data_IF_353197589876
#
_entry.id   IF_353197589876
#
_cell.length_a   1.000
_cell.length_b   1.000
_cell.length_c   1.000
_cell.angle_alpha   90.00
_cell.angle_beta   90.00
_cell.angle_gamma   90.00
#
_symmetry.space_group_name_H-M   'P 1'
#
loop_
_entity.id
_entity.type
_entity.pdbx_description
1 polymer ?
#
# COMPACT_ATOMS: atom_id res chain seq x y z
N UNK A 1 -13.38 -23.30 -9.06
CA UNK A 1 -12.66 -23.16 -8.26
C UNK A 1 -11.34 -24.21 -8.90
N UNK A 2 -10.37 -22.83 -9.65
CA UNK A 2 -9.54 -23.23 -10.27
C UNK A 2 -7.86 -22.38 -9.70
N UNK A 3 -7.23 -23.03 -8.62
CA UNK A 3 -6.06 -22.40 -8.34
C UNK A 3 -5.07 -22.19 -9.27
N UNK A 4 -4.83 -21.23 -10.18
CA UNK A 4 -3.93 -21.61 -11.18
C UNK A 4 -2.39 -20.98 -10.56
N UNK A 5 -1.57 -21.71 -9.31
CA UNK A 5 -0.18 -21.74 -9.21
C UNK A 5 0.64 -21.05 -10.33
N UNK A 6 0.47 -20.16 -10.63
CA UNK A 6 2.09 -19.78 -11.86
C UNK A 6 2.88 -20.04 -11.48
N UNK A 7 3.81 -21.25 -11.58
CA UNK A 7 5.27 -20.87 -11.15
C UNK A 7 6.03 -20.04 -12.02
N UNK A 8 6.27 -18.94 -11.12
CA UNK A 8 7.53 -17.94 -11.72
C UNK A 8 8.90 -18.74 -11.98
N UNK A 9 8.88 -18.82 -13.13
CA UNK A 9 10.47 -18.94 -13.54
C UNK A 9 11.25 -18.01 -13.08
N UNK A 10 12.08 -18.81 -12.43
CA UNK A 10 13.70 -17.44 -11.51
C UNK A 10 14.23 -17.47 -13.02
N UNK A 11 14.04 -16.43 -13.22
CA UNK A 11 15.56 -16.08 -14.34
C UNK A 11 16.73 -15.69 -13.62
N UNK A 12 16.82 -15.86 -12.62
CA UNK A 12 18.18 -15.97 -11.78
C UNK A 12 19.13 -14.06 -11.53
N UNK A 13 17.76 -13.15 -12.59
CA UNK A 13 18.58 -12.23 -11.69
C UNK A 13 18.07 -11.38 -11.06
N UNK A 14 18.40 -10.63 -10.20
CA UNK A 14 17.93 -10.25 -8.90
C UNK A 14 17.04 -9.19 -9.28
N UNK A 15 15.78 -9.65 -8.77
CA UNK A 15 14.77 -8.23 -8.67
C UNK A 15 15.03 -6.67 -8.17
N UNK A 16 15.21 -6.12 -8.60
CA UNK A 16 15.11 -4.61 -8.10
C UNK A 16 13.72 -4.37 -7.64
N UNK A 17 14.14 -3.47 -6.41
CA UNK A 17 12.72 -3.71 -5.59
C UNK A 17 13.06 -1.64 -4.91
N UNK A 18 12.14 -0.86 -5.61
CA UNK A 18 12.22 0.48 -4.67
C UNK A 18 10.65 0.48 -4.20
N UNK A 19 10.72 0.52 -3.08
CA UNK A 19 9.88 1.16 -1.86
C UNK A 19 9.85 2.44 -1.49
N UNK A 20 8.43 2.75 -1.55
CA UNK A 20 8.00 4.29 -1.81
C UNK A 20 7.59 4.55 -0.45
N UNK A 21 8.25 5.38 0.92
CA UNK A 21 7.93 5.79 1.77
C UNK A 21 7.39 7.08 2.35
N UNK A 22 6.62 7.57 3.02
CA UNK A 22 6.56 9.08 3.72
C UNK A 22 7.29 9.40 4.53
N UNK A 23 8.49 8.91 5.00
CA UNK A 23 9.01 8.92 6.02
C UNK A 23 10.53 9.27 6.00
N UNK A 24 11.14 10.32 6.72
CA UNK A 24 12.37 11.20 6.51
C UNK A 24 13.39 10.11 6.64
N UNK A 25 13.08 8.94 7.48
CA UNK A 25 14.15 8.36 7.57
C UNK A 25 14.50 7.27 6.91
N UNK A 26 14.24 7.21 5.37
CA UNK A 26 14.38 6.48 3.88
C UNK A 26 16.13 5.87 3.99
N UNK A 27 16.53 7.72 4.16
CA UNK A 27 18.24 7.35 3.66
C UNK A 27 18.75 6.76 5.10
N UNK A 28 18.40 6.97 6.25
CA UNK A 28 19.46 6.17 7.42
C UNK A 28 18.62 4.37 7.46
N UNK A 29 17.37 3.56 7.16
CA UNK A 29 17.06 2.86 6.92
C UNK A 29 17.98 2.32 5.15
N UNK A 30 18.02 2.83 4.38
CA UNK A 30 18.86 2.35 3.50
C UNK A 30 20.48 1.80 3.96
N UNK A 31 21.10 2.82 4.46
CA UNK A 31 22.45 2.73 4.93
C UNK A 31 22.44 2.12 6.02
N UNK A 32 21.37 1.18 6.40
CA UNK A 32 20.92 0.33 7.73
C UNK A 32 21.03 -1.23 6.46
N UNK A 33 20.26 -1.50 5.79
CA UNK A 33 20.70 -2.26 4.72
C UNK A 33 21.35 -2.68 3.96
N UNK A 34 21.96 -1.62 3.24
CA UNK A 34 23.54 -2.00 2.74
C UNK A 34 24.33 -2.80 3.76
N UNK A 35 24.43 -2.12 5.20
CA UNK A 35 25.32 -3.02 5.75
C UNK A 35 24.76 -4.38 6.52
N UNK A 36 24.00 -4.61 6.51
CA UNK A 36 23.22 -5.71 7.09
C UNK A 36 23.30 -7.19 5.48
N UNK A 37 22.60 -6.70 4.74
CA UNK A 37 23.32 -7.63 3.30
C UNK A 37 23.69 -6.70 2.21
N UNK A 38 24.59 -6.20 1.42
CA UNK A 38 25.32 -6.10 0.35
C UNK A 38 24.66 -6.59 -0.79
N UNK A 39 23.35 -7.46 -0.52
CA UNK A 39 22.94 -8.47 -1.85
C UNK A 39 21.79 -7.63 -1.70
N UNK A 40 21.10 -7.09 -0.88
CA UNK A 40 19.91 -6.68 -1.19
C UNK A 40 19.27 -5.49 -2.10
N UNK A 41 18.79 -5.59 -2.86
CA UNK A 41 18.91 -4.96 -4.27
C UNK A 41 17.55 -3.68 -3.78
N UNK A 42 16.66 -3.58 -2.53
CA UNK A 42 15.79 -2.69 -2.52
C UNK A 42 16.17 -1.37 -1.61
N UNK A 43 15.62 -0.26 -2.80
CA UNK A 43 15.67 0.59 -2.41
C UNK A 43 14.67 1.69 -1.57
N UNK A 44 14.75 2.15 -0.78
CA UNK A 44 13.09 3.26 -0.09
C UNK A 44 13.40 4.48 -0.95
N UNK A 45 12.99 4.60 -1.56
CA UNK A 45 12.35 6.99 -1.91
C UNK A 45 11.32 6.99 -1.11
N UNK A 46 11.73 8.42 -0.97
CA UNK A 46 11.25 8.86 0.56
C UNK A 46 10.33 10.00 -0.57
N UNK A 47 8.60 9.30 -0.81
CA UNK A 47 8.14 10.64 -1.49
C UNK A 47 7.19 11.83 -0.52
N UNK A 48 6.84 13.16 -1.14
CA UNK A 48 6.58 13.72 0.43
C UNK A 48 5.27 14.15 -0.50
N UNK A 49 5.25 14.14 -1.75
CA UNK A 49 3.73 14.05 -2.93
C UNK A 49 3.81 13.22 -4.05
N UNK A 50 2.72 13.11 -4.41
CA UNK A 50 2.85 12.11 -5.58
C UNK A 50 2.38 12.91 -7.05
N UNK A 51 3.35 13.69 -7.16
CA UNK A 51 3.11 14.95 -7.97
C UNK A 51 3.79 14.64 -9.61
N UNK A 52 4.12 15.21 -10.48
CA UNK A 52 4.52 14.62 -11.83
C UNK A 52 5.92 14.40 -11.63
N UNK A 53 6.40 14.92 -11.02
CA UNK A 53 8.11 15.00 -10.80
C UNK A 53 8.08 12.98 -10.44
N UNK A 54 7.57 12.88 -9.25
CA UNK A 54 7.76 11.37 -8.42
C UNK A 54 6.86 10.33 -9.51
N UNK A 55 6.32 10.67 -10.75
CA UNK A 55 5.52 10.12 -11.48
C UNK A 55 6.71 9.53 -12.76
N UNK A 56 7.35 10.67 -13.08
CA UNK A 56 8.41 10.75 -14.45
C UNK A 56 9.18 9.78 -13.65
N UNK A 57 9.97 10.28 -12.14
CA UNK A 57 11.24 9.05 -11.58
C UNK A 57 10.75 7.71 -11.36
N UNK A 58 9.50 7.14 -11.40
CA UNK A 58 8.88 6.08 -11.01
C UNK A 58 8.87 4.92 -12.05
N UNK A 59 8.74 6.34 -13.04
CA UNK A 59 8.37 5.54 -14.76
C UNK A 59 9.32 5.23 -14.94
N UNK A 60 11.01 6.18 -14.50
CA UNK A 60 12.00 5.18 -15.32
C UNK A 60 12.50 3.93 -14.74
N UNK A 61 11.78 4.40 -13.65
CA UNK A 61 12.01 3.09 -12.58
C UNK A 61 11.64 1.51 -13.44
N UNK A 62 10.16 1.57 -13.54
CA UNK A 62 9.68 0.98 -14.15
C UNK A 62 10.03 0.18 -15.04
N UNK A 63 10.56 1.38 -15.99
CA UNK A 63 11.34 0.95 -17.72
C UNK A 63 12.77 0.24 -17.42
N UNK A 64 13.35 0.57 -16.35
CA UNK A 64 14.69 -0.10 -16.16
C UNK A 64 13.82 -1.59 -15.22
N UNK A 65 12.92 -2.17 -15.39
CA UNK A 65 13.04 -3.19 -14.81
C UNK A 65 12.27 -3.56 -13.12
N UNK A 66 12.69 -2.28 -12.68
CA UNK A 66 12.64 -2.32 -10.90
C UNK A 66 10.98 -2.59 -10.39
N UNK A 67 10.90 -3.76 -9.69
CA UNK A 67 9.23 -3.10 -8.96
C UNK A 67 9.06 -1.86 -7.90
N UNK A 68 8.10 -1.38 -7.99
CA UNK A 68 7.44 -0.52 -7.35
C UNK A 68 6.84 -0.86 -6.29
N UNK A 69 7.23 -0.48 -4.61
CA UNK A 69 6.51 -1.33 -3.65
C UNK A 69 6.12 0.16 -2.70
N UNK A 70 4.37 -0.01 -2.56
CA UNK A 70 3.96 1.40 -1.89
C UNK A 70 2.95 0.16 -0.60
N UNK A 71 3.33 0.73 0.28
CA UNK A 71 2.42 0.85 1.47
C UNK A 71 1.00 1.05 1.40
N UNK A 72 -0.02 0.58 1.48
CA UNK A 72 -1.39 0.78 1.29
C UNK A 72 -1.59 1.22 1.92
N UNK A 73 -1.93 0.51 3.42
CA UNK A 73 -2.37 0.30 4.85
C UNK A 73 -1.88 1.55 5.66
N UNK A 74 -1.64 2.84 5.00
CA UNK A 74 -1.07 3.68 6.12
C UNK A 74 -1.75 4.95 5.48
N UNK A 75 -2.14 5.27 5.96
CA UNK A 75 -2.05 7.23 6.00
C UNK A 75 -1.27 8.08 6.49
N UNK A 76 -0.46 8.87 5.65
CA UNK A 76 0.49 9.92 5.78
C UNK A 76 0.20 10.92 7.00
N UNK A 77 1.49 10.88 8.08
CA UNK A 77 0.90 11.45 9.17
C UNK A 77 1.16 12.91 8.97
N UNK A 78 1.20 13.36 7.76
CA UNK A 78 0.92 15.06 7.19
C UNK A 78 -0.22 15.33 7.39
N UNK A 79 -0.32 16.41 8.21
CA UNK A 79 -1.39 17.46 8.01
C UNK A 79 -1.69 17.81 6.24
N UNK A 80 -3.35 17.43 5.94
CA UNK A 80 -3.50 17.49 4.61
C UNK A 80 -3.12 16.49 3.27
N UNK A 81 -2.66 15.06 4.36
CA UNK A 81 -2.49 13.85 2.66
C UNK A 81 -4.10 13.81 2.55
N UNK A 82 -4.32 13.36 1.14
CA UNK A 82 -5.41 13.30 0.59
C UNK A 82 -5.73 11.64 0.91
N UNK A 83 -6.82 11.74 1.49
CA UNK A 83 -7.58 10.50 1.86
C UNK A 83 -8.60 10.48 0.88
N UNK A 84 -9.38 8.95 1.04
CA UNK A 84 -10.56 8.78 0.91
C UNK A 84 -11.05 7.57 2.31
N UNK A 85 -12.41 7.95 2.33
CA UNK A 85 -12.83 6.81 3.56
C UNK A 85 -13.78 5.69 2.80
N UNK A 86 -13.62 5.00 3.23
CA UNK A 86 -14.41 3.10 2.65
C UNK A 86 -14.63 2.69 3.39
N UNK A 87 -15.37 1.82 3.14
CA UNK A 87 -15.76 0.65 4.25
C UNK A 87 -14.52 -0.35 4.58
N UNK A 88 -14.44 -1.06 5.73
CA UNK A 88 -13.40 -1.04 6.14
C UNK A 88 -13.50 -1.93 7.62
N UNK A 89 -13.88 -3.03 7.83
CA UNK A 89 -14.29 -4.12 8.52
C UNK A 89 -15.57 -3.25 9.30
N UNK A 90 -15.46 -3.23 10.59
CA UNK A 90 -16.91 -2.57 11.30
C UNK A 90 -17.22 -1.27 11.24
N UNK A 91 -16.31 -1.00 10.05
CA UNK A 91 -16.45 1.10 10.18
C UNK A 91 -16.45 1.63 8.64
N UNK A 92 -16.45 2.71 8.66
CA UNK A 92 -15.03 3.79 7.50
C UNK A 92 -14.04 4.27 8.17
N UNK A 93 -13.19 4.28 6.97
CA UNK A 93 -11.71 4.16 7.04
C UNK A 93 -11.20 4.60 6.13
N UNK A 94 -9.73 5.58 6.39
CA UNK A 94 -9.60 6.28 5.75
C UNK A 94 -8.33 5.75 4.86
N UNK A 95 -7.85 5.86 3.58
CA UNK A 95 -7.13 4.86 2.70
C UNK A 95 -6.21 6.03 2.10
N UNK A 96 -5.09 6.37 1.96
CA UNK A 96 -4.28 7.12 1.04
C UNK A 96 -5.09 7.18 -0.21
N UNK A 97 -4.66 8.01 -0.88
CA UNK A 97 -5.49 8.32 -2.29
C UNK A 97 -3.79 8.22 -3.24
N UNK A 98 -3.04 8.70 -3.04
CA UNK A 98 -1.85 8.28 -3.68
C UNK A 98 -1.27 7.47 -4.24
N UNK A 99 -0.97 6.26 -3.92
CA UNK A 99 -1.40 4.75 -4.40
C UNK A 99 -1.41 4.10 -5.75
N UNK A 100 -3.23 4.89 -5.55
CA UNK A 100 -3.89 5.16 -7.22
C UNK A 100 -3.17 6.20 -7.97
N UNK A 101 -3.51 7.01 -7.64
CA UNK A 101 -2.92 8.22 -8.29
C UNK A 101 -1.67 8.30 -9.23
N UNK A 102 -1.24 7.36 -8.52
CA UNK A 102 0.70 6.80 -8.83
C UNK A 102 0.46 5.67 -10.23
N UNK A 103 -0.53 4.92 -9.36
CA UNK A 103 -0.99 3.24 -10.09
C UNK A 103 -1.55 3.96 -11.55
N UNK A 104 -2.59 4.79 -11.68
CA UNK A 104 -2.61 5.66 -12.88
C UNK A 104 -1.81 6.23 -13.93
N UNK A 105 -1.41 7.28 -12.64
CA UNK A 105 0.13 7.65 -14.18
C UNK A 105 0.79 6.83 -14.50
N UNK A 106 1.32 5.88 -13.93
CA UNK A 106 2.63 5.05 -14.56
C UNK A 106 1.59 3.97 -15.44
N UNK A 107 0.17 3.71 -15.54
CA UNK A 107 -0.37 2.77 -15.95
C UNK A 107 0.31 1.12 -16.28
N UNK A 108 0.75 0.51 -15.15
CA UNK A 108 1.47 -0.80 -15.03
C UNK A 108 0.15 -1.63 -14.42
N UNK A 109 0.60 -2.58 -14.16
CA UNK A 109 -0.08 -3.80 -13.50
C UNK A 109 0.29 -3.68 -12.10
N UNK A 110 -0.70 -3.67 -11.32
CA UNK A 110 -0.79 -3.48 -9.81
C UNK A 110 -1.23 -4.99 -9.00
N UNK A 111 -0.27 -4.97 -8.00
CA UNK A 111 -0.23 -6.67 -7.73
C UNK A 111 -0.74 -6.21 -6.04
N UNK A 112 -1.33 -6.71 -4.88
CA UNK A 112 -0.82 -6.96 -4.02
C UNK A 112 -0.43 -7.90 -3.63
N UNK A 113 0.85 -7.54 -2.45
CA UNK A 113 0.80 -8.04 -1.37
C UNK A 113 1.09 -8.20 0.07
N UNK A 114 0.83 -9.61 0.89
CA UNK A 114 0.55 -9.90 2.28
C UNK A 114 1.25 -10.76 2.55
N UNK A 115 1.59 -10.26 3.81
CA UNK A 115 2.63 -11.60 4.72
C UNK A 115 1.86 -11.74 6.21
N UNK A 116 1.84 -13.02 5.96
CA UNK A 116 1.22 -13.40 7.33
C UNK A 116 2.13 -14.79 7.73
N UNK A 117 2.42 -14.64 9.06
CA UNK A 117 2.83 -15.31 9.96
C UNK A 117 2.37 -16.94 10.42
N UNK A 118 2.64 -17.85 10.24
CA UNK A 118 1.60 -19.47 10.47
C UNK A 118 2.43 -20.22 11.21
N UNK A 119 2.13 -20.96 11.92
CA UNK A 119 3.82 -22.06 12.47
C UNK A 119 4.66 -21.61 12.51
N UNK A 120 4.78 -20.32 12.74
CA UNK A 120 6.92 -20.42 12.98
C UNK A 120 7.08 -19.87 11.59
N UNK A 121 6.28 -20.01 10.51
CA UNK A 121 6.59 -19.23 9.01
C UNK A 121 6.02 -18.54 8.39
N UNK A 122 6.35 -17.81 7.37
CA UNK A 122 5.84 -16.40 7.16
C UNK A 122 5.49 -17.26 5.62
N UNK A 123 3.90 -16.69 5.29
CA UNK A 123 3.21 -16.97 4.17
C UNK A 123 3.23 -15.96 3.53
N UNK A 124 3.10 -15.80 2.09
CA UNK A 124 3.72 -14.95 1.10
C UNK A 124 2.43 -14.65 0.42
N UNK A 125 1.33 -13.83 0.37
CA UNK A 125 0.45 -14.28 -0.71
C UNK A 125 0.78 -12.94 -1.60
N UNK A 126 0.94 -13.25 -2.86
CA UNK A 126 1.15 -12.51 -3.98
C UNK A 126 0.12 -12.71 -4.90
N UNK A 127 -0.75 -11.52 -5.23
CA UNK A 127 -1.93 -11.55 -5.81
C UNK A 127 -2.14 -10.18 -7.09
N UNK A 128 -2.83 -10.76 -8.22
CA UNK A 128 -2.71 -9.87 -9.72
C UNK A 128 -4.05 -9.03 -9.21
N UNK A 129 -4.25 -7.59 -8.83
CA UNK A 129 -5.01 -6.56 -8.23
C UNK A 129 -5.90 -6.09 -9.39
N UNK A 130 -5.26 -5.75 -10.66
CA UNK A 130 -5.51 -4.79 -11.36
C UNK A 130 -4.73 -5.20 -12.74
N UNK A 131 -4.91 -5.12 -14.35
CA UNK A 131 -3.65 -4.79 -15.33
C UNK A 131 -3.28 -3.26 -15.44
N UNK A 132 -4.52 -2.99 -15.11
CA UNK A 132 -4.05 -1.02 -14.92
C UNK A 132 -5.12 -0.30 -13.94
N UNK A 133 -4.47 0.66 -13.58
CA UNK A 133 -5.83 1.54 -12.59
C UNK A 133 -6.11 2.65 -13.22
N UNK A 134 -7.42 2.75 -13.49
CA UNK A 134 -7.92 4.53 -14.82
C UNK A 134 -8.67 4.88 -13.91
N UNK A 135 -7.70 6.14 -14.09
CA UNK A 135 -8.93 7.37 -13.10
C UNK A 135 -9.36 8.50 -14.07
N UNK A 136 -10.86 8.53 -14.50
CA UNK A 136 -11.10 9.29 -15.29
C UNK A 136 -11.21 10.64 -14.97
N UNK A 137 -10.80 11.89 -15.41
CA UNK A 137 -11.15 13.19 -14.64
C UNK A 137 -12.75 13.67 -13.92
N UNK A 138 -13.77 13.06 -14.93
CA UNK A 138 -15.63 12.70 -14.07
C UNK A 138 -15.00 11.82 -13.07
N UNK A 139 -15.65 11.77 -12.29
CA UNK A 139 -15.92 11.08 -11.15
C UNK A 139 -14.51 10.50 -10.54
N UNK A 140 -13.50 11.13 -10.72
CA UNK A 140 -12.08 10.83 -10.32
C UNK A 140 -12.10 10.36 -8.65
N UNK A 141 -12.47 11.28 -7.52
CA UNK A 141 -13.08 10.80 -6.22
C UNK A 141 -13.69 9.26 -6.19
N UNK A 142 -15.02 9.16 -7.23
CA UNK A 142 -15.74 8.02 -6.76
C UNK A 142 -14.59 6.68 -7.60
N UNK A 143 -13.58 7.04 -8.34
CA UNK A 143 -12.92 5.67 -8.78
C UNK A 143 -12.18 5.53 -7.67
N UNK A 144 -11.52 6.52 -7.03
CA UNK A 144 -10.19 6.30 -6.07
C UNK A 144 -10.93 5.49 -5.22
N UNK A 145 -12.08 5.93 -4.65
CA UNK A 145 -12.76 4.91 -3.59
C UNK A 145 -13.17 3.63 -3.69
N UNK A 146 -13.10 3.41 -5.46
CA UNK A 146 -13.67 1.84 -6.24
C UNK A 146 -12.38 1.25 -6.01
N UNK A 147 -11.17 2.07 -5.82
CA UNK A 147 -9.93 1.27 -5.82
C UNK A 147 -9.64 0.56 -4.57
N UNK A 148 -9.92 2.03 -3.77
CA UNK A 148 -9.60 1.79 -2.24
C UNK A 148 -10.35 1.27 -1.34
N UNK A 149 -11.77 0.89 -1.79
CA UNK A 149 -13.13 -0.17 -1.30
C UNK A 149 -11.93 -1.52 -1.97
N UNK A 150 -11.64 -2.01 -2.96
CA UNK A 150 -11.27 -3.28 -3.15
C UNK A 150 -10.43 -3.41 -2.43
N UNK A 151 -9.25 -2.72 -2.47
CA UNK A 151 -7.95 -3.14 -1.72
C UNK A 151 -8.46 -3.21 -0.09
N UNK A 152 -9.25 -2.46 0.52
CA UNK A 152 -9.74 -2.43 1.67
C UNK A 152 -10.22 -4.03 1.88
N UNK A 153 -11.28 -4.66 1.13
CA UNK A 153 -11.97 -5.58 1.32
C UNK A 153 -10.73 -6.77 1.35
N UNK A 154 -9.84 -6.89 0.52
CA UNK A 154 -8.42 -7.91 0.41
C UNK A 154 -7.77 -7.82 1.71
N UNK A 155 -7.58 -6.71 2.13
CA UNK A 155 -6.74 -6.39 3.46
C UNK A 155 -7.46 -6.85 4.71
N UNK A 156 -9.00 -6.67 4.29
CA UNK A 156 -9.94 -7.19 5.51
C UNK A 156 -10.04 -8.94 5.71
N UNK A 157 -9.83 -9.30 4.66
CA UNK A 157 -9.74 -10.78 4.37
C UNK A 157 -8.49 -11.30 5.34
N UNK A 158 -7.72 -10.45 4.77
CA UNK A 158 -6.54 -11.08 5.92
C UNK A 158 -5.93 -10.80 7.30
N UNK A 159 -6.90 -9.93 7.53
CA UNK A 159 -6.50 -9.20 8.87
C UNK A 159 -8.17 -10.18 9.53
N UNK A 160 -9.47 -10.66 9.31
CA UNK A 160 -10.10 -11.61 9.54
C UNK A 160 -9.57 -13.19 9.75
N UNK A 161 -8.75 -13.17 8.70
CA UNK A 161 -7.68 -14.56 9.03
C UNK A 161 -6.30 -14.63 10.16
N UNK A 162 -5.90 -13.35 10.55
CA UNK A 162 -4.95 -13.04 11.71
C UNK A 162 -4.79 -12.13 12.27
N UNK A 163 -5.92 -11.85 12.76
CA UNK A 163 -6.54 -10.34 13.53
C UNK A 163 -5.08 -9.91 13.84
N UNK A 164 -4.45 -10.25 14.72
CA UNK A 164 -3.19 -9.46 15.66
C UNK A 164 -2.00 -9.69 14.86
N UNK A 165 -2.04 -9.85 13.35
CA UNK A 165 -0.87 -9.77 12.61
C UNK A 165 -0.77 -8.04 11.89
N UNK A 166 -1.95 -7.58 11.94
CA UNK A 166 -2.03 -6.00 11.36
C UNK A 166 -1.80 -5.08 11.93
N UNK A 167 -0.51 -4.72 12.26
CA UNK A 167 0.44 -3.89 13.12
C UNK A 167 -0.10 -2.90 12.92
N UNK A 168 -1.15 -2.39 13.54
CA UNK A 168 -1.97 -1.27 13.59
C UNK A 168 -1.84 -0.10 14.69
N UNK A 169 -0.57 0.21 15.44
CA UNK A 169 -0.41 1.56 16.62
C UNK A 169 -0.82 2.59 16.57
N UNK A 170 -1.85 3.02 16.00
CA UNK A 170 -2.54 4.35 16.03
C UNK A 170 -3.87 4.33 15.74
N UNK A 171 -5.07 4.94 15.87
CA UNK A 171 -6.08 5.01 15.74
C UNK A 171 -6.50 4.97 14.20
N UNK A 172 -6.84 4.12 13.09
CA UNK A 172 -7.13 3.96 12.12
C UNK A 172 -8.15 4.32 11.40
N UNK A 173 -9.32 4.68 12.48
CA UNK A 173 -10.49 5.00 12.22
C UNK A 173 -10.67 6.65 12.48
N UNK A 174 -10.19 7.36 13.27
CA UNK A 174 -9.98 8.85 13.46
C UNK A 174 -10.40 9.53 13.01
N UNK A 175 -9.53 9.61 11.37
CA UNK A 175 -9.85 10.67 10.50
C UNK A 175 -11.04 10.12 9.78
N UNK A 176 -11.83 8.84 10.35
CA UNK A 176 -13.47 9.03 9.47
C UNK A 176 -14.48 9.47 10.73
N UNK A 177 -14.13 9.49 11.27
CA UNK A 177 -15.30 9.45 12.73
C UNK A 177 -15.18 11.21 12.43
N UNK A 178 -17.10 11.79 12.04
CA UNK A 178 -17.22 12.97 12.42
C UNK A 178 -16.88 13.69 13.56
N UNK A 179 -16.87 14.92 13.83
CA UNK A 179 -16.52 15.85 15.05
C UNK A 179 -17.61 15.61 16.05
N UNK A 180 -18.68 15.28 15.74
CA UNK A 180 -20.21 14.81 16.93
C UNK A 180 -20.51 13.26 17.26
N UNK A 181 -19.33 12.51 17.06
CA UNK A 181 -19.33 11.12 17.56
C UNK A 181 -18.59 10.96 19.05
N UNK A 182 -18.18 11.33 19.48
CA UNK A 182 -17.58 11.56 20.87
C UNK A 182 -18.41 11.46 22.39
N UNK A 183 -19.79 11.40 21.59
CA UNK A 183 -20.86 11.46 22.91
C UNK A 183 -21.36 9.85 23.37
N UNK A 184 -20.45 9.10 23.65
CA UNK A 184 -21.51 8.18 24.85
C UNK A 184 -20.18 6.92 24.98
N UNK A 185 -19.55 7.51 26.11
CA UNK A 185 -19.16 6.38 26.93
C UNK A 185 -18.86 7.40 28.04
N UNK A 186 -19.39 7.34 28.86
CA UNK A 186 -19.42 7.70 29.74
C UNK A 186 -20.98 7.36 31.08
N UNK A 187 -20.50 6.74 31.73
CA UNK A 187 -21.67 6.47 33.53
C UNK A 187 -22.24 4.89 32.91
N UNK A 188 -22.00 4.19 33.62
CA UNK A 188 -22.59 3.87 34.92
C UNK A 188 -21.53 2.52 35.30
#
# INVERSE_FOLDING_TARGET
LSTHGGRARSTGQPVRVTAIVYTEHAKRFNAMLEKADPRFTAQLVQVDDFGPQTAIMMQQRIDAGEWLVIVGDRVPAREGGRTVTVPFLDGGAPFAQGPWVLAHALACPVYLFFSVKSRGRYHLHFESFAERIVLPRTARQTHIATWAGRFADRLANHCHAAPYQWFNFYDFWAGARSPGDNSSDGRS
#
